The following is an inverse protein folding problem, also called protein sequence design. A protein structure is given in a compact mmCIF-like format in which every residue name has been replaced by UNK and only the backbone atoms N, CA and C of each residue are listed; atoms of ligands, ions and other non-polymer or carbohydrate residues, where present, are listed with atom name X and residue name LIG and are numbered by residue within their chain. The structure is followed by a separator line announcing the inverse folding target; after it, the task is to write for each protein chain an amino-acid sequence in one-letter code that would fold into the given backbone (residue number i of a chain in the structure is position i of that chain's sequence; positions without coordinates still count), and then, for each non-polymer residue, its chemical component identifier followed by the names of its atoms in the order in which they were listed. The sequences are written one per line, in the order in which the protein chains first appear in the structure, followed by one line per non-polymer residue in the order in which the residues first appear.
data_IF_574616248291
#
_entry.id   IF_574616248291
#
_cell.length_a   1.000
_cell.length_b   1.000
_cell.length_c   1.000
_cell.angle_alpha   90.00
_cell.angle_beta   90.00
_cell.angle_gamma   90.00
#
_symmetry.space_group_name_H-M   'P 1'
#
loop_
_entity.id
_entity.type
_entity.pdbx_description
1 polymer ?
#
# COMPACT_ATOMS: atom_id res chain seq x y z
N UNK A 1 -21.69 -26.05 85.61
CA UNK A 1 -22.97 -25.32 85.43
C UNK A 1 -22.50 -23.53 84.54
N UNK A 2 -21.73 -23.52 83.78
CA UNK A 2 -21.69 -23.27 82.36
C UNK A 2 -21.38 -21.36 82.80
N UNK A 3 -20.51 -21.43 82.41
CA UNK A 3 -19.47 -20.35 81.20
C UNK A 3 -20.26 -19.74 80.33
N UNK A 4 -20.96 -18.70 79.62
CA UNK A 4 -20.77 -18.84 78.15
C UNK A 4 -20.38 -17.51 78.16
N UNK A 5 -19.38 -17.24 77.11
CA UNK A 5 -18.86 -15.84 76.91
C UNK A 5 -20.21 -14.89 75.61
N UNK A 6 -20.35 -13.97 75.58
CA UNK A 6 -20.50 -13.33 74.46
C UNK A 6 -19.79 -12.68 73.93
N UNK A 7 -18.94 -13.13 72.59
CA UNK A 7 -17.89 -12.47 71.87
C UNK A 7 -19.36 -11.46 70.36
N UNK A 8 -18.78 -9.86 70.92
CA UNK A 8 -19.67 -8.95 70.26
C UNK A 8 -18.37 -9.32 68.44
N UNK A 9 -19.14 -9.22 67.19
CA UNK A 9 -18.40 -9.29 66.35
C UNK A 9 -18.49 -8.12 65.62
N UNK A 10 -17.70 -6.97 65.16
CA UNK A 10 -17.41 -6.20 64.55
C UNK A 10 -17.31 -6.61 63.19
N UNK A 11 -18.36 -6.00 62.57
CA UNK A 11 -18.37 -6.39 60.67
C UNK A 11 -17.49 -5.09 60.31
N UNK A 12 -16.34 -5.87 59.35
CA UNK A 12 -14.97 -5.07 58.73
C UNK A 12 -15.79 -4.52 57.55
N UNK A 13 -16.02 -3.51 57.16
CA UNK A 13 -16.75 -2.85 56.01
C UNK A 13 -15.74 -3.33 54.97
N UNK A 14 -16.04 -3.69 53.93
CA UNK A 14 -15.40 -3.82 52.47
C UNK A 14 -14.51 -2.46 51.87
N UNK A 15 -13.78 -2.62 51.59
CA UNK A 15 -13.15 -1.19 51.14
C UNK A 15 -13.73 -1.29 49.56
N UNK A 16 -14.16 0.45 49.45
CA UNK A 16 -14.78 1.09 48.13
C UNK A 16 -13.86 0.39 46.86
N UNK A 17 -14.45 -0.17 45.52
CA UNK A 17 -13.93 -1.03 44.61
C UNK A 17 -13.32 0.43 43.71
N UNK A 18 -11.59 -0.18 43.49
CA UNK A 18 -10.83 1.10 42.62
C UNK A 18 -10.60 2.22 42.78
N UNK A 19 -9.42 2.89 43.61
CA UNK A 19 -9.18 3.65 43.89
C UNK A 19 -8.10 3.45 42.58
N UNK A 20 -8.11 4.60 41.37
CA UNK A 20 -7.34 4.41 40.32
C UNK A 20 -6.05 4.50 40.44
N UNK A 21 -5.53 3.16 39.98
CA UNK A 21 -4.17 2.22 39.97
C UNK A 21 -3.51 3.73 39.89
N UNK A 22 -2.47 4.45 40.74
CA UNK A 22 -1.68 5.53 40.29
C UNK A 22 -0.45 5.13 39.45
N UNK A 23 -1.03 5.48 38.27
CA UNK A 23 0.07 5.24 36.66
C UNK A 23 1.23 5.68 37.45
N UNK A 24 2.03 4.89 37.06
CA UNK A 24 3.80 4.70 37.25
C UNK A 24 4.31 5.90 35.72
N UNK A 25 5.35 6.45 35.87
CA UNK A 25 5.70 7.45 34.56
C UNK A 25 6.12 6.45 33.76
N UNK A 26 5.46 6.94 32.67
CA UNK A 26 5.61 6.51 31.19
C UNK A 26 7.43 6.89 30.93
N UNK A 27 8.08 5.83 30.46
CA UNK A 27 9.26 5.66 30.16
C UNK A 27 9.31 5.45 28.17
N UNK A 28 9.15 6.20 27.63
CA UNK A 28 8.90 6.17 26.11
C UNK A 28 10.84 6.08 25.34
N UNK A 29 11.55 4.94 25.12
CA UNK A 29 12.72 5.54 23.99
C UNK A 29 12.29 6.07 22.14
N UNK A 30 12.48 7.18 22.09
CA UNK A 30 12.34 7.44 20.63
C UNK A 30 13.52 7.14 19.78
N UNK A 31 13.94 6.52 18.80
CA UNK A 31 14.73 6.57 17.88
C UNK A 31 14.39 7.31 16.96
N UNK A 32 15.76 7.95 16.48
CA UNK A 32 16.04 8.91 15.18
C UNK A 32 16.22 8.35 14.31
N UNK A 33 15.89 8.14 12.83
CA UNK A 33 16.95 7.70 11.68
C UNK A 33 18.11 8.24 11.76
N UNK A 34 18.48 9.11 12.26
CA UNK A 34 20.05 9.27 12.56
C UNK A 34 20.59 8.43 13.92
N UNK A 35 20.13 7.83 13.93
CA UNK A 35 20.34 6.01 15.05
C UNK A 35 21.18 6.89 16.25
N UNK A 36 20.05 8.39 16.70
CA UNK A 36 20.26 9.08 18.24
C UNK A 36 18.93 8.30 18.80
N UNK A 37 18.99 8.55 19.98
CA UNK A 37 17.57 7.57 20.69
C UNK A 37 17.62 8.89 21.56
N UNK A 38 16.46 9.26 21.70
CA UNK A 38 15.82 10.25 22.85
C UNK A 38 15.21 9.59 23.86
N UNK A 39 15.38 9.90 25.13
CA UNK A 39 14.57 9.24 25.93
C UNK A 39 13.31 10.12 26.46
N UNK A 40 12.33 9.91 26.18
CA UNK A 40 11.08 10.86 26.71
C UNK A 40 10.31 9.97 28.03
N UNK A 41 10.56 11.00 28.93
CA UNK A 41 9.72 10.80 30.13
C UNK A 41 8.81 11.64 31.13
N UNK A 42 7.95 11.36 31.88
CA UNK A 42 7.19 12.19 32.38
C UNK A 42 5.79 12.19 31.89
N UNK A 43 5.58 11.16 31.18
CA UNK A 43 4.09 10.73 30.77
C UNK A 43 3.39 9.57 31.24
N UNK A 44 2.22 9.35 31.52
CA UNK A 44 1.26 8.39 31.90
C UNK A 44 0.82 7.89 30.72
N UNK A 45 0.54 6.35 30.56
CA UNK A 45 -0.13 5.77 29.99
C UNK A 45 -1.90 6.00 29.41
N UNK A 46 -2.40 6.79 30.08
CA UNK A 46 -3.87 7.75 29.82
C UNK A 46 -3.24 9.26 29.19
N UNK A 47 -1.65 9.38 29.12
CA UNK A 47 -2.05 10.81 28.48
C UNK A 47 -2.08 10.55 27.03
N UNK A 48 -2.49 11.93 26.13
CA UNK A 48 -2.99 11.59 24.58
C UNK A 48 -1.59 11.45 23.99
N UNK A 49 -1.43 11.04 22.55
CA UNK A 49 -0.95 11.07 21.52
C UNK A 49 -0.19 12.72 21.32
N UNK A 50 -0.66 13.83 21.33
CA UNK A 50 -0.78 14.73 21.54
C UNK A 50 0.45 15.24 22.69
N UNK A 51 0.05 15.00 23.55
CA UNK A 51 1.46 15.32 24.82
C UNK A 51 2.24 14.43 24.09
N UNK A 52 2.56 13.26 23.81
CA UNK A 52 4.18 12.26 23.66
C UNK A 52 4.89 13.26 22.10
N UNK A 53 3.90 13.89 21.32
CA UNK A 53 4.30 14.44 20.24
C UNK A 53 5.52 16.02 20.75
N UNK A 54 4.61 16.58 21.46
CA UNK A 54 4.87 17.53 22.02
C UNK A 54 5.95 17.73 22.82
N UNK A 55 6.31 16.54 23.58
CA UNK A 55 7.53 15.93 24.38
C UNK A 55 8.64 15.76 23.75
N UNK A 56 8.31 15.21 22.53
CA UNK A 56 9.10 15.23 21.35
C UNK A 56 9.62 16.07 20.68
N UNK A 57 8.86 17.31 20.32
CA UNK A 57 9.05 18.56 19.62
C UNK A 57 10.06 18.93 20.87
N UNK A 58 10.10 18.74 22.10
CA UNK A 58 10.92 19.74 23.49
C UNK A 58 12.00 19.11 23.19
N UNK A 59 12.11 17.42 23.24
CA UNK A 59 12.96 16.85 23.52
C UNK A 59 14.47 17.02 22.09
N UNK A 60 14.04 16.12 20.84
CA UNK A 60 14.16 15.84 19.63
C UNK A 60 13.91 17.11 18.81
N UNK A 61 13.28 18.00 19.06
CA UNK A 61 14.08 19.56 18.05
C UNK A 61 13.06 19.17 16.80
N UNK A 62 12.09 18.17 17.04
CA UNK A 62 11.26 17.76 15.66
C UNK A 62 10.10 18.59 15.85
N UNK A 63 9.75 19.17 14.70
CA UNK A 63 8.39 20.00 15.09
C UNK A 63 7.26 18.77 14.55
N UNK A 64 6.00 19.08 15.67
CA UNK A 64 5.13 18.08 15.80
C UNK A 64 4.19 17.82 14.13
N UNK A 65 4.58 18.48 13.21
CA UNK A 65 4.11 18.84 12.54
C UNK A 65 4.68 17.70 11.18
N UNK A 66 6.34 17.84 11.58
CA UNK A 66 7.17 16.55 10.71
C UNK A 66 6.94 15.55 11.50
N UNK A 67 6.27 14.95 12.89
CA UNK A 67 6.80 14.07 13.55
C UNK A 67 5.79 12.14 12.99
N UNK A 68 6.72 11.77 12.43
CA UNK A 68 5.86 10.23 12.28
C UNK A 68 6.92 9.26 13.01
N UNK A 69 5.93 8.59 13.74
CA UNK A 69 5.81 7.64 14.81
C UNK A 69 5.75 5.72 14.56
N UNK A 70 6.39 5.61 14.27
CA UNK A 70 6.86 3.97 14.25
C UNK A 70 6.76 2.87 15.69
N UNK A 71 5.57 2.74 15.64
CA UNK A 71 5.50 1.03 16.62
C UNK A 71 5.67 -0.34 16.02
N UNK A 72 6.88 -0.58 16.24
CA UNK A 72 7.03 -2.09 15.88
C UNK A 72 7.06 -2.01 14.30
N UNK A 73 7.10 -0.68 13.73
CA UNK A 73 6.87 -0.69 12.34
C UNK A 73 5.97 -0.25 11.44
N UNK A 74 5.42 -0.35 12.35
CA UNK A 74 3.91 0.07 11.74
C UNK A 74 3.45 1.54 12.50
N UNK A 75 3.30 2.30 11.55
CA UNK A 75 2.79 3.90 12.52
C UNK A 75 1.65 4.23 12.62
N UNK A 76 2.03 4.22 13.93
CA UNK A 76 1.16 5.04 14.55
C UNK A 76 0.24 5.99 14.14
N UNK A 77 -1.30 5.49 14.55
CA UNK A 77 -2.54 6.55 13.52
C UNK A 77 -2.25 7.69 14.47
N UNK A 78 -2.50 8.63 14.15
CA UNK A 78 -2.32 10.07 13.75
C UNK A 78 -4.06 10.82 13.50
N UNK A 79 -5.04 9.95 13.53
CA UNK A 79 -6.17 10.31 13.04
C UNK A 79 -6.85 10.73 14.34
N UNK A 80 -6.93 10.03 15.45
CA UNK A 80 -7.47 10.56 17.09
C UNK A 80 -5.84 10.85 18.04
N UNK A 81 -5.46 12.27 18.07
CA UNK A 81 -4.04 12.74 18.26
C UNK A 81 -4.51 12.98 20.14
N UNK A 82 -5.95 12.98 20.74
CA UNK A 82 -6.43 12.51 21.66
C UNK A 82 -6.66 11.49 22.53
N UNK A 83 -6.46 10.03 21.83
CA UNK A 83 -6.31 8.68 21.95
C UNK A 83 -5.41 8.32 23.27
N UNK A 84 -5.60 7.81 24.44
CA UNK A 84 -4.80 7.47 25.04
C UNK A 84 -3.39 6.74 24.52
N UNK A 85 -2.17 6.92 25.14
CA UNK A 85 -1.14 6.10 24.59
C UNK A 85 -1.29 4.57 24.87
N UNK A 86 -1.93 4.18 26.04
CA UNK A 86 -2.16 2.42 25.86
C UNK A 86 -3.23 2.13 25.04
N UNK A 87 -4.11 2.99 24.79
CA UNK A 87 -4.58 2.31 23.49
C UNK A 87 -3.78 2.28 22.29
N UNK A 88 -3.05 3.05 22.05
CA UNK A 88 -1.91 3.10 20.75
C UNK A 88 -0.74 1.79 20.55
N UNK A 89 -1.13 0.81 21.92
CA UNK A 89 -0.25 0.56 22.11
C UNK A 89 1.35 0.83 22.70
N UNK A 90 1.03 1.94 23.11
CA UNK A 90 2.77 2.81 23.52
C UNK A 90 2.28 2.67 25.22
N UNK A 91 3.69 1.78 25.78
CA UNK A 91 3.43 1.52 27.01
C UNK A 91 4.86 1.75 27.88
N UNK A 92 5.19 0.46 29.46
CA UNK A 92 6.30 1.47 29.41
C UNK A 92 7.25 0.56 28.93
N UNK A 93 8.72 1.16 28.58
CA UNK A 93 9.64 0.74 27.71
C UNK A 93 9.16 0.52 26.48
N UNK A 94 8.09 0.92 25.91
CA UNK A 94 8.26 1.03 24.72
C UNK A 94 9.26 2.04 23.57
N UNK A 95 9.78 1.35 22.34
CA UNK A 95 10.71 1.75 21.42
C UNK A 95 9.89 2.09 20.23
N UNK A 96 9.58 3.41 20.12
CA UNK A 96 9.36 3.78 19.10
C UNK A 96 10.46 4.70 17.94
N UNK A 97 10.12 4.15 16.55
CA UNK A 97 11.25 4.72 15.61
C UNK A 97 10.77 6.23 15.42
N UNK A 98 11.41 7.31 15.57
CA UNK A 98 10.90 8.97 15.54
C UNK A 98 11.39 8.58 13.20
N UNK A 99 10.16 9.12 12.61
CA UNK A 99 10.37 9.77 11.54
C UNK A 99 10.56 10.63 11.54
N UNK A 100 11.08 11.42 10.28
CA UNK A 100 11.13 13.18 10.48
C UNK A 100 11.03 13.28 8.98
N UNK A 101 9.48 13.69 8.83
CA UNK A 101 8.84 13.25 7.45
C UNK A 101 8.51 15.41 6.98
N UNK A 102 9.23 15.83 6.37
CA UNK A 102 9.09 17.41 6.01
C UNK A 102 7.95 17.54 5.28
N UNK A 103 7.26 16.48 4.86
CA UNK A 103 6.01 16.53 4.12
C UNK A 103 4.63 16.75 4.86
N UNK A 104 3.75 17.39 4.39
CA UNK A 104 2.56 17.32 5.55
C UNK A 104 1.78 15.65 5.30
N UNK A 105 1.45 15.24 6.76
CA UNK A 105 1.00 14.27 6.59
C UNK A 105 -0.37 13.79 5.86
N UNK A 106 -1.01 14.58 5.30
CA UNK A 106 -2.36 14.85 4.82
C UNK A 106 -2.81 15.74 4.44
N UNK A 107 -2.84 15.95 2.91
CA UNK A 107 -3.12 16.92 2.06
C UNK A 107 -3.93 16.97 0.70
N UNK A 108 -4.45 18.20 0.49
CA UNK A 108 -4.93 18.28 -1.01
C UNK A 108 -4.13 18.92 -1.86
N UNK A 109 -3.50 18.29 -3.23
CA UNK A 109 -2.56 19.06 -4.45
C UNK A 109 -3.25 18.99 -5.47
N UNK A 110 -2.97 20.44 -6.20
CA UNK A 110 -4.13 20.61 -7.26
C UNK A 110 -2.33 20.32 -8.18
N UNK A 111 -2.42 19.47 -9.48
CA UNK A 111 -1.25 19.65 -10.09
C UNK A 111 -1.91 19.98 -12.02
N UNK A 112 -1.10 20.42 -12.55
CA UNK A 112 -1.13 20.22 -14.55
C UNK A 112 0.08 19.44 -14.96
N UNK A 113 -0.60 18.59 -15.36
CA UNK A 113 -0.06 17.42 -16.44
C UNK A 113 -0.34 17.95 -17.33
N UNK A 114 1.03 18.16 -17.92
CA UNK A 114 1.25 18.96 -19.63
C UNK A 114 2.05 17.98 -20.11
N UNK A 115 1.02 16.49 -20.46
CA UNK A 115 1.39 15.51 -21.24
C UNK A 115 1.33 16.42 -22.91
N UNK A 116 2.75 16.54 -23.58
CA UNK A 116 2.38 17.10 -24.77
C UNK A 116 1.59 16.81 -25.85
N UNK A 117 1.28 15.89 -25.68
CA UNK A 117 0.21 15.57 -26.92
C UNK A 117 -1.72 15.25 -26.53
N UNK A 118 -1.39 15.46 -24.95
CA UNK A 118 -3.15 15.71 -24.44
C UNK A 118 -3.07 16.25 -23.04
N UNK A 119 -3.63 17.89 -23.54
CA UNK A 119 -4.09 18.86 -22.32
C UNK A 119 -4.73 17.98 -21.47
N UNK A 120 -4.43 17.61 -20.28
CA UNK A 120 -5.12 16.90 -19.27
C UNK A 120 -4.44 17.15 -17.64
N UNK A 121 -5.72 18.15 -17.17
CA UNK A 121 -5.06 18.93 -15.83
C UNK A 121 -5.78 17.89 -14.33
N UNK A 122 -5.11 17.36 -13.07
CA UNK A 122 -5.46 16.66 -12.39
C UNK A 122 -5.25 17.69 -10.92
N UNK A 123 -6.30 17.10 -10.21
CA UNK A 123 -6.49 17.37 -9.02
C UNK A 123 -5.70 16.11 -8.34
N UNK A 124 -4.78 16.20 -7.06
CA UNK A 124 -4.14 14.90 -6.71
C UNK A 124 -4.22 15.30 -5.31
N UNK A 125 -4.69 13.83 -4.81
CA UNK A 125 -4.53 13.77 -3.08
C UNK A 125 -3.73 12.57 -2.56
N UNK A 126 -2.79 13.12 -1.74
CA UNK A 126 -2.36 11.73 -1.14
C UNK A 126 -2.56 12.25 0.68
N UNK A 127 -2.96 10.86 1.27
CA UNK A 127 -2.81 10.84 2.96
C UNK A 127 -1.87 9.88 3.26
N UNK A 128 -0.70 11.10 3.78
CA UNK A 128 0.48 10.49 4.60
C UNK A 128 -0.40 9.66 5.83
N UNK A 129 -1.75 9.72 6.61
CA UNK A 129 -1.77 8.80 7.45
C UNK A 129 -2.06 7.16 6.88
N UNK A 130 -2.21 7.01 5.71
CA UNK A 130 -2.63 5.95 5.39
C UNK A 130 -0.90 5.37 4.59
N UNK A 131 -0.09 5.84 4.76
CA UNK A 131 1.50 5.44 4.25
C UNK A 131 1.95 4.45 4.88
N UNK A 132 2.22 3.20 4.65
CA UNK A 132 2.72 1.82 5.08
C UNK A 132 4.90 1.88 4.87
N UNK A 133 5.12 1.79 5.61
CA UNK A 133 6.41 1.84 5.70
C UNK A 133 7.00 0.71 5.40
N UNK A 134 7.40 -0.29 4.27
CA UNK A 134 7.78 -1.40 4.09
C UNK A 134 8.94 -1.64 4.76
N UNK A 135 9.98 -0.77 4.98
CA UNK A 135 11.25 -0.47 5.56
C UNK A 135 12.19 1.01 5.90
N UNK A 136 11.53 0.67 6.86
CA UNK A 136 12.25 2.25 7.74
C UNK A 136 13.50 2.71 7.19
N UNK A 137 13.81 1.53 7.57
CA UNK A 137 15.95 1.78 7.70
C UNK A 137 16.50 2.36 6.48
N UNK A 138 15.65 1.62 5.57
CA UNK A 138 15.76 1.99 3.49
C UNK A 138 15.05 2.96 3.33
N UNK A 139 13.78 3.42 3.90
CA UNK A 139 13.08 4.55 3.47
C UNK A 139 11.85 3.84 2.55
N UNK A 140 11.79 2.65 2.95
CA UNK A 140 10.71 1.88 1.67
C UNK A 140 9.11 2.25 2.00
N UNK A 141 8.54 2.39 1.99
CA UNK A 141 7.01 3.11 1.34
C UNK A 141 6.40 2.69 0.34
N UNK A 142 4.97 1.87 1.23
CA UNK A 142 4.03 2.22 0.34
C UNK A 142 2.85 3.27 0.37
N UNK A 143 2.27 3.64 -0.46
CA UNK A 143 1.39 4.99 -0.44
C UNK A 143 0.50 5.17 -1.72
N UNK A 144 -0.75 5.72 -1.46
CA UNK A 144 -2.07 5.80 -2.55
C UNK A 144 -2.02 7.29 -2.91
N UNK A 145 -1.78 7.13 -3.90
CA UNK A 145 -1.95 8.72 -5.03
C UNK A 145 -3.59 8.69 -5.14
N UNK A 146 -4.52 9.03 -5.17
CA UNK A 146 -5.92 9.28 -5.53
C UNK A 146 -5.50 10.97 -6.74
N UNK A 147 -6.58 10.88 -7.86
CA UNK A 147 -6.21 11.79 -8.31
C UNK A 147 -7.23 11.66 -9.71
N UNK A 148 -8.18 13.01 -9.49
CA UNK A 148 -9.49 13.44 -10.45
C UNK A 148 -9.46 14.53 -11.73
N UNK A 149 -9.37 13.88 -12.57
CA UNK A 149 -9.86 15.03 -14.12
C UNK A 149 -10.13 15.80 -13.73
N UNK A 150 -9.66 17.17 -13.86
CA UNK A 150 -10.46 18.81 -13.92
C UNK A 150 -10.47 18.87 -15.35
N UNK A 151 -10.08 18.65 -16.39
CA UNK A 151 -10.18 19.02 -17.61
C UNK A 151 -9.23 17.71 -18.63
N UNK A 152 -9.93 17.71 -19.59
CA UNK A 152 -9.12 16.69 -20.99
C UNK A 152 -9.77 17.10 -22.29
N UNK A 153 -8.83 16.55 -22.87
CA UNK A 153 -9.64 16.72 -24.80
C UNK A 153 -10.73 15.69 -24.57
N UNK A 154 -10.42 14.61 -24.25
CA UNK A 154 -11.76 13.66 -23.59
C UNK A 154 -12.68 13.67 -23.07
N UNK A 155 -13.63 14.75 -23.00
CA UNK A 155 -14.81 15.27 -22.17
C UNK A 155 -15.23 13.95 -21.37
N UNK A 156 -15.54 12.72 -21.65
CA UNK A 156 -15.62 11.60 -20.68
C UNK A 156 -14.83 11.18 -19.55
N UNK A 157 -13.72 11.70 -19.99
CA UNK A 157 -12.60 11.81 -18.76
C UNK A 157 -12.81 12.41 -17.62
N UNK A 158 -13.75 14.07 -17.90
CA UNK A 158 -13.83 14.58 -17.36
C UNK A 158 -14.58 13.99 -15.70
N UNK A 159 -13.72 14.68 -14.65
CA UNK A 159 -14.49 13.90 -13.29
C UNK A 159 -14.38 12.09 -12.84
N UNK A 160 -13.93 11.54 -13.74
CA UNK A 160 -13.29 10.31 -12.84
C UNK A 160 -12.36 10.25 -12.28
N UNK A 161 -12.62 9.38 -11.68
CA UNK A 161 -11.46 9.42 -9.97
C UNK A 161 -11.00 7.91 -10.10
N UNK A 162 -9.31 8.17 -10.12
CA UNK A 162 -8.73 7.03 -10.15
C UNK A 162 -7.46 6.89 -9.12
N UNK A 163 -7.34 5.73 -8.45
CA UNK A 163 -6.17 5.38 -7.33
C UNK A 163 -5.07 4.89 -7.76
N UNK A 164 -4.07 4.97 -7.84
CA UNK A 164 -2.59 4.69 -8.28
C UNK A 164 -1.94 4.06 -6.78
N UNK A 165 -1.73 3.01 -6.26
CA UNK A 165 -0.91 2.54 -5.41
C UNK A 165 0.61 2.50 -5.83
N UNK A 166 1.65 3.45 -5.11
CA UNK A 166 2.74 2.89 -5.20
C UNK A 166 3.88 2.79 -4.12
N UNK A 167 4.83 2.57 -4.84
CA UNK A 167 5.92 1.72 -3.97
C UNK A 167 7.23 2.63 -4.10
N UNK A 168 7.80 3.50 -2.43
CA UNK A 168 8.89 4.26 -3.07
C UNK A 168 9.64 4.66 -2.05
N UNK A 169 11.13 5.24 -2.48
CA UNK A 169 12.21 4.86 -1.60
C UNK A 169 11.97 6.55 -0.77
N UNK A 170 12.09 7.17 0.32
CA UNK A 170 11.57 8.47 1.42
C UNK A 170 13.29 8.51 0.72
N UNK A 171 13.56 9.60 0.26
CA UNK A 171 15.14 10.44 0.17
C UNK A 171 14.87 11.49 1.94
N UNK A 172 16.04 10.79 2.76
CA UNK A 172 15.94 11.64 3.87
C UNK A 172 16.01 12.99 3.88
N UNK A 173 17.59 13.13 3.19
CA UNK A 173 18.10 14.23 3.08
C UNK A 173 17.95 15.26 2.41
N UNK A 174 16.82 14.75 1.12
CA UNK A 174 16.41 15.89 -0.22
C UNK A 174 14.82 16.09 0.33
N UNK A 175 13.91 15.38 1.54
CA UNK A 175 12.92 15.02 1.70
C UNK A 175 11.89 15.03 0.57
N UNK A 176 12.17 13.85 0.02
CA UNK A 176 11.70 13.33 -1.51
C UNK A 176 11.48 11.91 -1.45
N UNK A 177 10.61 11.95 -2.39
CA UNK A 177 10.22 10.07 -2.37
C UNK A 177 10.44 9.92 -3.96
N UNK A 178 11.26 8.89 -4.53
CA UNK A 178 11.06 8.36 -5.60
C UNK A 178 10.33 7.03 -5.14
N UNK A 179 9.16 7.26 -6.31
CA UNK A 179 8.57 6.12 -6.03
C UNK A 179 8.02 5.32 -7.27
N UNK A 180 7.60 4.03 -7.73
CA UNK A 180 7.30 3.63 -9.19
C UNK A 180 5.40 3.25 -8.82
N UNK A 181 4.61 3.17 -9.82
CA UNK A 181 3.16 3.04 -10.08
C UNK A 181 3.31 0.76 -9.43
N UNK A 182 2.82 0.41 -8.39
CA UNK A 182 2.92 -0.93 -8.37
C UNK A 182 1.35 -1.46 -9.08
N UNK A 183 0.43 -0.49 -8.80
CA UNK A 183 -1.04 -0.72 -8.94
C UNK A 183 -2.07 0.19 -9.33
N UNK A 184 -3.10 0.16 -10.40
CA UNK A 184 -4.10 1.16 -10.83
C UNK A 184 -5.07 0.88 -10.57
N UNK A 185 -6.07 1.44 -9.53
CA UNK A 185 -7.66 1.06 -9.64
C UNK A 185 -8.67 2.26 -9.77
N UNK A 186 -9.97 1.28 -10.73
CA UNK A 186 -10.51 2.67 -10.69
C UNK A 186 -11.44 3.24 -9.23
N UNK A 187 -11.60 4.64 -8.61
CA UNK A 187 -12.46 4.45 -7.57
C UNK A 187 -13.75 4.88 -8.13
N UNK A 188 -14.78 3.92 -7.86
CA UNK A 188 -16.13 4.66 -8.15
C UNK A 188 -16.72 5.78 -7.64
N UNK A 189 -17.23 6.54 -8.82
CA UNK A 189 -17.25 8.11 -9.06
C UNK A 189 -18.37 8.37 -7.52
N UNK A 190 -19.18 7.39 -7.00
CA UNK A 190 -20.14 7.61 -5.83
C UNK A 190 -19.09 7.73 -4.33
N UNK A 191 -17.64 7.20 -4.87
CA UNK A 191 -17.18 7.27 -3.50
C UNK A 191 -16.00 8.86 -3.48
N UNK A 192 -15.76 9.44 -4.96
CA UNK A 192 -15.23 10.72 -4.85
C UNK A 192 -16.08 11.83 -4.71
N UNK A 193 -17.34 11.86 -4.88
CA UNK A 193 -18.25 12.76 -4.05
C UNK A 193 -18.37 13.09 -2.87
N UNK A 194 -17.21 12.69 -1.86
CA UNK A 194 -16.74 12.71 -0.48
C UNK A 194 -15.76 13.34 -0.92
N UNK A 195 -15.77 14.71 -0.83
CA UNK A 195 -14.60 15.63 0.37
C UNK A 195 -13.91 14.99 1.21
N UNK A 196 -13.26 14.29 1.91
CA UNK A 196 -12.07 13.90 2.66
C UNK A 196 -13.50 14.17 3.91
N UNK A 197 -14.09 13.26 4.50
CA UNK A 197 -15.32 13.58 5.78
C UNK A 197 -14.82 13.86 6.75
N UNK A 198 -14.85 15.31 6.89
CA UNK A 198 -14.99 16.14 9.06
C UNK A 198 -15.10 14.92 9.18
N UNK A 199 -14.22 14.51 10.32
CA UNK A 199 -14.62 13.43 11.17
C UNK A 199 -15.76 13.71 12.02
N UNK A 200 -16.54 12.29 11.32
CA UNK A 200 -17.70 12.03 12.09
C UNK A 200 -17.50 10.83 13.03
N UNK A 201 -18.03 10.83 14.37
CA UNK A 201 -17.12 9.70 15.41
C UNK A 201 -18.56 8.76 14.78
N UNK A 202 -18.41 8.11 14.21
CA UNK A 202 -19.25 6.61 14.24
C UNK A 202 -18.71 5.17 14.03
N UNK A 203 -18.97 4.41 14.72
CA UNK A 203 -17.86 3.32 15.25
C UNK A 203 -17.26 2.55 13.99
N UNK A 204 -15.92 2.11 14.61
CA UNK A 204 -14.73 1.57 13.10
C UNK A 204 -15.51 0.03 12.92
N UNK A 205 -16.51 -0.69 12.82
CA UNK A 205 -16.52 -1.85 12.61
C UNK A 205 -17.15 -2.07 11.08
N UNK A 206 -16.89 -1.02 10.39
CA UNK A 206 -17.51 -1.99 9.07
C UNK A 206 -16.28 -1.56 7.44
N UNK A 207 -15.48 -1.09 8.33
CA UNK A 207 -14.26 -0.73 7.48
C UNK A 207 -13.11 -1.98 6.87
N UNK A 208 -12.98 -2.81 8.36
CA UNK A 208 -12.07 -3.60 8.56
C UNK A 208 -12.35 -4.89 7.42
N UNK A 209 -13.73 -5.00 7.79
CA UNK A 209 -14.66 -6.08 6.69
C UNK A 209 -14.48 -5.91 5.22
N UNK A 210 -14.63 -4.24 4.93
CA UNK A 210 -14.66 -4.22 3.15
C UNK A 210 -13.07 -4.13 2.91
N UNK A 211 -12.30 -4.35 3.94
CA UNK A 211 -10.40 -4.36 3.15
C UNK A 211 -10.00 -5.30 3.16
N UNK A 212 -10.43 -6.47 4.14
CA UNK A 212 -10.13 -7.92 3.87
C UNK A 212 -11.54 -8.53 2.83
N UNK A 213 -12.13 -7.97 2.55
CA UNK A 213 -12.85 -8.41 1.11
C UNK A 213 -11.82 -8.15 -0.34
N UNK A 214 -11.14 -6.93 -0.24
CA UNK A 214 -10.38 -6.34 -1.16
C UNK A 214 -9.00 -6.38 -1.72
N UNK A 215 -9.18 -7.89 -0.81
CA UNK A 215 -7.27 -8.31 -1.39
C UNK A 215 -7.67 -9.35 -2.47
N UNK A 216 -6.81 -9.21 -3.55
CA UNK A 216 -7.02 -10.44 -4.21
C UNK A 216 -7.10 -11.59 -3.62
N UNK A 217 -8.21 -12.24 -4.36
CA UNK A 217 -8.33 -14.04 -3.78
C UNK A 217 -6.53 -14.95 -3.54
N UNK A 218 -6.06 -14.47 -4.35
CA UNK A 218 -4.45 -15.52 -4.98
C UNK A 218 -3.02 -14.82 -3.45
N UNK A 219 -3.85 -13.72 -2.74
CA UNK A 219 -3.22 -13.52 -1.75
C UNK A 219 -2.94 -14.51 -0.34
N UNK A 220 -1.87 -15.24 -0.48
CA UNK A 220 -1.96 -16.29 0.59
C UNK A 220 -2.29 -18.16 -0.10
N UNK A 221 -1.53 -17.87 -1.15
CA UNK A 221 -1.74 -19.12 -1.87
C UNK A 221 -0.61 -19.79 -1.97
N UNK A 222 -0.23 -21.29 -2.06
CA UNK A 222 1.45 -21.66 -2.43
C UNK A 222 1.69 -21.43 -3.61
N UNK A 223 3.25 -21.30 -3.94
CA UNK A 223 3.72 -21.83 -4.83
C UNK A 223 3.00 -22.29 -5.92
N UNK A 224 2.82 -23.67 -5.40
CA UNK A 224 1.59 -24.96 -6.44
C UNK A 224 0.39 -24.50 -6.59
N UNK A 225 -0.37 -23.95 -5.62
CA UNK A 225 -1.65 -22.95 -5.99
C UNK A 225 -1.65 -21.87 -7.24
N UNK A 226 -0.49 -21.53 -7.15
CA UNK A 226 -0.31 -20.32 -8.18
C UNK A 226 0.35 -20.72 -9.59
N UNK A 227 1.17 -21.98 -9.47
CA UNK A 227 1.20 -22.57 -10.79
C UNK A 227 0.26 -23.13 -11.61
N UNK A 228 -0.52 -24.02 -10.44
CA UNK A 228 -1.81 -24.33 -11.22
C UNK A 228 -3.10 -23.14 -11.34
N UNK A 229 -3.37 -21.97 -10.95
CA UNK A 229 -3.79 -21.31 -10.93
C UNK A 229 -3.46 -20.24 -12.89
N UNK A 230 -2.17 -20.17 -12.33
CA UNK A 230 -1.36 -19.58 -13.96
C UNK A 230 -1.87 -20.94 -14.80
N UNK A 231 -1.46 -21.89 -14.81
CA UNK A 231 -1.71 -23.35 -15.68
C UNK A 231 -3.07 -22.99 -16.31
N UNK A 232 -4.35 -23.44 -15.42
CA UNK A 232 -5.09 -23.42 -15.66
C UNK A 232 -5.80 -21.96 -16.63
N UNK A 233 -5.24 -20.65 -16.45
CA UNK A 233 -5.76 -19.78 -17.17
C UNK A 233 -4.92 -19.61 -18.05
N UNK A 234 -4.21 -20.21 -18.76
CA UNK A 234 -3.26 -19.87 -19.40
C UNK A 234 -3.46 -21.58 -20.79
N UNK A 235 -4.26 -22.73 -20.27
CA UNK A 235 -4.91 -23.71 -21.00
C UNK A 235 -6.31 -23.07 -21.73
N UNK A 236 -6.24 -22.24 -22.78
CA UNK A 236 -7.09 -21.76 -23.26
C UNK A 236 -8.22 -22.92 -23.83
N UNK A 237 -8.27 -24.33 -24.63
CA UNK A 237 -8.77 -25.10 -25.06
C UNK A 237 -9.33 -26.19 -23.83
N UNK A 238 -8.68 -26.12 -22.59
CA UNK A 238 -8.77 -26.68 -21.30
C UNK A 238 -8.89 -27.91 -21.31
N UNK A 239 -7.78 -28.45 -22.05
CA UNK A 239 -7.40 -30.07 -22.54
C UNK A 239 -6.13 -30.34 -21.27
N UNK A 240 -5.44 -29.09 -20.05
CA UNK A 240 -5.07 -29.88 -19.34
C UNK A 240 -3.24 -29.53 -19.84
N UNK A 241 -3.12 -29.32 -20.62
CA UNK A 241 -1.95 -28.81 -21.38
C UNK A 241 -1.82 -27.44 -21.95
N UNK A 242 -0.10 -26.90 -22.00
CA UNK A 242 0.02 -25.89 -22.34
C UNK A 242 0.50 -26.47 -23.89
N UNK A 243 0.40 -26.07 -25.03
CA UNK A 243 0.89 -26.13 -25.96
C UNK A 243 1.99 -24.85 -26.39
N UNK A 244 2.99 -24.69 -27.68
CA UNK A 244 3.73 -23.55 -27.80
C UNK A 244 3.17 -22.92 -27.93
N UNK A 245 1.72 -22.10 -28.30
CA UNK A 245 1.41 -21.04 -28.31
C UNK A 245 1.06 -20.38 -27.27
N UNK A 246 0.32 -21.08 -25.86
CA UNK A 246 0.29 -20.57 -24.71
C UNK A 246 1.52 -20.42 -24.06
N UNK A 247 2.16 -21.45 -24.14
CA UNK A 247 3.29 -20.88 -23.41
C UNK A 247 4.10 -19.89 -23.88
N UNK A 248 4.15 -19.42 -25.03
CA UNK A 248 4.76 -18.25 -25.91
C UNK A 248 3.91 -16.96 -25.01
N UNK A 249 2.35 -17.18 -25.14
CA UNK A 249 2.15 -16.15 -24.23
C UNK A 249 2.54 -15.50 -22.91
N UNK A 250 2.45 -16.67 -21.89
CA UNK A 250 3.23 -16.72 -21.18
C UNK A 250 4.89 -16.29 -20.67
N UNK A 251 5.39 -16.47 -21.83
CA UNK A 251 6.82 -16.21 -22.18
C UNK A 251 6.66 -14.79 -22.33
N UNK A 252 5.87 -14.28 -23.42
CA UNK A 252 5.74 -12.53 -23.56
C UNK A 252 5.48 -11.87 -22.54
N UNK A 253 4.10 -12.06 -21.37
CA UNK A 253 3.93 -11.62 -19.99
C UNK A 253 4.98 -11.62 -19.51
N UNK A 254 5.88 -12.14 -19.70
CA UNK A 254 6.78 -12.45 -18.66
C UNK A 254 8.39 -11.32 -19.28
N UNK A 255 8.23 -10.62 -20.30
CA UNK A 255 8.93 -9.69 -21.06
C UNK A 255 9.81 -10.26 -22.12
N UNK A 256 9.45 -11.71 -22.67
CA UNK A 256 10.07 -12.25 -23.69
C UNK A 256 9.86 -11.77 -24.75
N UNK A 257 10.92 -11.18 -25.25
CA UNK A 257 11.25 -10.47 -26.98
C UNK A 257 11.31 -10.83 -27.99
N UNK A 258 12.08 -12.40 -28.17
CA UNK A 258 12.63 -13.06 -28.95
C UNK A 258 11.09 -13.52 -30.61
N UNK A 259 11.96 -13.64 -31.83
CA UNK A 259 11.23 -14.48 -32.64
C UNK A 259 10.44 -15.85 -32.30
N UNK A 260 9.47 -16.06 -33.25
CA UNK A 260 9.13 -16.79 -33.31
C UNK A 260 10.05 -18.39 -34.11
N UNK A 261 11.26 -18.54 -34.56
CA UNK A 261 12.31 -19.42 -34.48
C UNK A 261 13.24 -19.58 -33.07
N UNK A 262 13.26 -18.63 -32.51
CA UNK A 262 13.88 -18.49 -30.85
C UNK A 262 13.06 -19.33 -30.09
N UNK A 263 11.65 -18.67 -30.10
CA UNK A 263 10.70 -19.26 -29.17
C UNK A 263 10.44 -21.08 -29.09
N UNK A 264 10.50 -21.60 -30.62
CA UNK A 264 10.74 -22.90 -30.96
C UNK A 264 11.93 -23.92 -30.69
N UNK A 265 12.83 -23.11 -30.56
CA UNK A 265 13.98 -23.59 -30.25
C UNK A 265 13.71 -23.99 -28.39
N UNK A 266 13.29 -22.52 -27.57
CA UNK A 266 13.31 -22.69 -26.38
C UNK A 266 12.19 -23.81 -25.87
N UNK A 267 10.90 -23.20 -26.87
CA UNK A 267 10.12 -24.63 -26.32
C UNK A 267 10.69 -26.03 -26.33
N UNK A 268 11.27 -26.51 -27.41
CA UNK A 268 11.72 -27.95 -27.81
C UNK A 268 12.97 -28.10 -26.41
N UNK A 269 13.44 -27.23 -26.08
CA UNK A 269 14.44 -27.30 -24.66
C UNK A 269 13.75 -27.18 -23.48
N UNK A 270 12.92 -26.89 -23.33
CA UNK A 270 11.72 -26.75 -22.20
C UNK A 270 10.95 -28.06 -21.84
N UNK A 271 10.82 -28.69 -23.37
CA UNK A 271 10.03 -29.84 -23.34
C UNK A 271 11.31 -31.21 -23.04
N UNK A 272 11.96 -31.05 -23.59
CA UNK A 272 13.22 -31.61 -23.00
C UNK A 272 13.67 -32.12 -21.74
N UNK A 273 13.64 -30.75 -20.92
CA UNK A 273 13.61 -30.52 -19.62
C UNK A 273 13.29 -31.12 -18.66
N UNK A 274 11.62 -30.59 -19.04
CA UNK A 274 10.81 -31.13 -18.21
C UNK A 274 10.52 -32.42 -18.43
N UNK A 275 10.97 -33.84 -19.35
CA UNK A 275 10.23 -34.63 -20.02
C UNK A 275 9.05 -34.79 -20.58
N UNK A 276 8.76 -33.55 -21.15
CA UNK A 276 7.40 -33.47 -22.23
C UNK A 276 7.93 -33.26 -23.51
N UNK A 277 6.55 -34.07 -24.19
CA UNK A 277 6.49 -33.74 -25.67
C UNK A 277 6.12 -32.50 -26.37
N UNK A 278 6.78 -32.02 -27.46
CA UNK A 278 6.48 -30.85 -27.69
C UNK A 278 4.66 -31.39 -28.26
N UNK A 279 4.01 -32.41 -28.73
CA UNK A 279 3.06 -32.20 -29.77
C UNK A 279 2.02 -32.92 -28.24
N UNK A 280 2.59 -32.67 -27.57
CA UNK A 280 1.68 -33.05 -26.07
C UNK A 280 1.09 -31.86 -24.88
N UNK A 281 2.37 -30.74 -24.95
CA UNK A 281 2.40 -29.92 -24.34
C UNK A 281 2.81 -30.21 -22.85
N UNK A 282 2.50 -28.77 -21.53
CA UNK A 282 3.06 -29.05 -20.43
C UNK A 282 1.84 -29.29 -19.67
N UNK A 283 1.75 -30.25 -18.74
CA UNK A 283 0.84 -30.39 -17.57
C UNK A 283 1.62 -29.13 -15.84
N UNK A 284 0.64 -29.22 -15.57
CA UNK A 284 0.64 -27.66 -13.99
C UNK A 284 2.02 -28.10 -13.34
N UNK A 285 2.37 -29.50 -13.05
CA UNK A 285 3.44 -30.04 -12.39
C UNK A 285 4.81 -29.66 -13.49
N UNK A 286 4.44 -30.00 -14.99
CA UNK A 286 5.81 -29.67 -15.56
C UNK A 286 6.09 -28.29 -16.16
N UNK A 287 4.81 -27.07 -15.70
CA UNK A 287 4.78 -25.98 -15.37
C UNK A 287 5.52 -25.86 -14.61
N UNK A 288 5.39 -25.98 -13.10
CA UNK A 288 6.32 -25.90 -12.04
C UNK A 288 7.52 -26.00 -11.73
N UNK A 289 7.96 -27.52 -12.31
CA UNK A 289 9.46 -27.92 -12.59
C UNK A 289 10.11 -26.49 -13.71
N UNK A 290 9.28 -26.11 -15.02
CA UNK A 290 9.95 -25.26 -15.93
C UNK A 290 10.57 -23.96 -15.31
N UNK A 291 8.98 -23.33 -14.23
CA UNK A 291 9.79 -22.00 -13.91
C UNK A 291 10.76 -22.09 -12.95
N UNK A 292 10.40 -23.06 -11.85
CA UNK A 292 11.88 -23.73 -10.91
C UNK A 292 13.12 -23.59 -11.71
N UNK A 293 12.95 -24.28 -12.88
CA UNK A 293 14.50 -25.00 -13.17
C UNK A 293 14.90 -23.34 -14.38
N UNK A 294 14.31 -22.82 -14.61
CA UNK A 294 14.31 -21.10 -15.50
C UNK A 294 15.87 -20.71 -14.78
N UNK A 295 16.82 -20.65 -15.87
CA UNK A 295 18.50 -20.15 -14.79
C UNK A 295 17.59 -18.76 -14.61
N UNK A 296 16.62 -17.79 -14.49
CA UNK A 296 16.21 -16.93 -14.08
C UNK A 296 16.90 -17.28 -12.33
N UNK A 297 17.76 -16.05 -11.70
CA UNK A 297 17.50 -16.53 -10.54
C UNK A 297 16.58 -16.90 -9.73
N UNK A 298 16.18 -17.81 -9.15
CA UNK A 298 15.30 -18.33 -8.09
C UNK A 298 15.05 -17.27 -7.63
N UNK A 299 13.78 -16.51 -7.76
CA UNK A 299 13.61 -15.08 -6.83
C UNK A 299 13.26 -14.15 -7.71
N UNK A 300 13.16 -14.06 -8.80
CA UNK A 300 12.98 -12.65 -10.01
C UNK A 300 11.60 -13.15 -10.70
N UNK A 301 10.86 -14.12 -10.79
CA UNK A 301 9.80 -14.60 -11.88
C UNK A 301 8.61 -14.52 -10.06
N UNK A 302 8.26 -13.50 -10.00
CA UNK A 302 6.79 -13.55 -8.80
C UNK A 302 5.20 -13.43 -10.19
N UNK A 303 5.30 -15.42 -9.74
CA UNK A 303 4.39 -15.83 -9.99
C UNK A 303 2.74 -15.09 -9.67
N UNK A 304 2.88 -14.45 -8.23
CA UNK A 304 1.29 -13.79 -7.90
C UNK A 304 1.31 -12.41 -9.12
N UNK A 305 2.60 -11.79 -9.45
CA UNK A 305 2.53 -10.72 -10.29
C UNK A 305 2.23 -11.24 -12.08
N UNK A 306 3.05 -12.32 -12.59
CA UNK A 306 2.75 -13.03 -13.58
C UNK A 306 1.09 -13.62 -13.67
N UNK A 307 0.28 -14.07 -12.74
CA UNK A 307 -1.06 -13.94 -12.34
C UNK A 307 -1.94 -13.22 -12.60
N UNK A 308 -1.53 -12.01 -12.00
CA UNK A 308 -2.19 -10.69 -12.37
C UNK A 308 -2.40 -10.10 -13.67
N UNK A 309 -1.03 -10.26 -14.44
CA UNK A 309 -0.72 -9.62 -15.87
C UNK A 309 -1.97 -10.92 -16.62
N UNK A 310 -1.49 -12.54 -16.35
CA UNK A 310 -2.52 -12.82 -17.32
C UNK A 310 -4.30 -12.69 -17.21
N UNK A 311 -4.42 -12.54 -15.66
CA UNK A 311 -6.22 -12.11 -15.31
C UNK A 311 -6.91 -10.56 -16.75
N UNK A 312 -5.47 -9.73 -16.40
CA UNK A 312 -5.58 -8.65 -17.23
C UNK A 312 -5.91 -8.58 -18.55
N UNK A 313 -5.15 -9.40 -18.84
CA UNK A 313 -5.03 -9.89 -20.52
C UNK A 313 -6.12 -10.53 -20.90
N UNK A 314 -6.38 -11.57 -19.88
CA UNK A 314 -7.88 -12.40 -20.10
C UNK A 314 -9.22 -11.76 -20.15
N UNK A 315 -9.09 -10.66 -19.06
CA UNK A 315 -10.22 -9.57 -18.88
C UNK A 315 -10.59 -8.30 -20.22
N UNK A 316 -9.51 -8.67 -20.70
CA UNK A 316 -9.10 -7.90 -22.10
C UNK A 316 -10.11 -8.56 -23.33
N UNK A 317 -10.29 -9.38 -23.38
CA UNK A 317 -11.35 -10.28 -24.66
C UNK A 317 -10.58 -10.01 -25.47
N UNK A 318 -10.84 -11.32 -26.79
CA UNK A 318 -10.63 -11.25 -27.85
C UNK A 318 -10.35 -9.90 -28.97
N UNK A 319 -9.19 -8.91 -29.29
CA UNK A 319 -9.05 -8.02 -30.13
C UNK A 319 -10.13 -7.41 -30.75
N UNK A 320 -10.09 -5.67 -30.71
CA UNK A 320 -11.43 -4.98 -31.36
C UNK A 320 -11.32 -5.34 -32.97
N UNK A 321 -12.14 -6.56 -33.42
CA UNK A 321 -12.40 -6.09 -34.70
C UNK A 321 -14.05 -6.24 -34.88
N UNK A 322 -14.43 -6.27 -33.91
CA UNK A 322 -16.06 -6.57 -34.18
C UNK A 322 -17.04 -5.64 -32.74
N UNK A 323 -17.00 -4.78 -32.88
CA UNK A 323 -18.44 -4.12 -31.75
C UNK A 323 -19.24 -2.66 -32.23
N UNK A 324 -19.60 -2.79 -32.44
CA UNK A 324 -21.04 -1.42 -33.04
C UNK A 324 -20.86 -0.82 -31.39
N UNK A 325 -21.14 0.51 -32.15
CA UNK A 325 -21.49 1.70 -31.39
C UNK A 325 -22.33 1.40 -29.78
N UNK A 326 -22.15 1.25 -28.66
CA UNK A 326 -23.14 1.52 -27.62
C UNK A 326 -21.74 1.24 -26.31
N UNK A 327 -21.89 2.37 -25.93
CA UNK A 327 -21.17 2.36 -24.08
C UNK A 327 -20.44 1.26 -23.76
N UNK A 328 -19.14 1.21 -23.47
CA UNK A 328 -18.50 1.75 -21.76
C UNK A 328 -17.52 2.77 -21.66
N UNK A 329 -17.27 3.03 -20.59
CA UNK A 329 -16.58 3.82 -20.40
C UNK A 329 -15.10 3.31 -20.57
N UNK A 330 -14.16 4.55 -21.72
CA UNK A 330 -12.84 3.83 -21.70
C UNK A 330 -12.17 3.48 -19.76
N UNK A 331 -11.29 2.51 -19.89
CA UNK A 331 -10.85 2.48 -18.68
C UNK A 331 -9.82 3.02 -18.13
N UNK A 332 -9.35 3.82 -17.64
CA UNK A 332 -8.51 5.14 -17.09
C UNK A 332 -6.98 4.36 -17.80
N UNK A 333 -6.66 3.05 -17.58
CA UNK A 333 -5.42 2.23 -17.52
C UNK A 333 -4.72 2.36 -18.88
N UNK A 334 -5.90 3.03 -19.87
CA UNK A 334 -5.17 3.15 -21.06
C UNK A 334 -4.97 4.47 -21.39
N UNK A 335 -4.76 5.56 -20.60
CA UNK A 335 -3.64 6.70 -20.31
C UNK A 335 -2.85 6.63 -19.58
N UNK A 336 -2.79 5.50 -18.91
CA UNK A 336 -1.48 5.44 -17.64
C UNK A 336 -0.76 4.19 -17.88
N UNK A 337 -0.88 3.57 -19.38
CA UNK A 337 0.08 2.09 -19.30
C UNK A 337 1.50 2.30 -19.11
N UNK A 338 2.32 3.07 -18.99
CA UNK A 338 3.48 3.08 -18.08
C UNK A 338 3.89 3.42 -17.36
N UNK A 339 4.41 2.46 -16.32
CA UNK A 339 4.57 2.95 -14.87
C UNK A 339 5.93 3.99 -14.62
N UNK A 340 5.48 4.89 -14.34
CA UNK A 340 6.61 6.29 -14.80
C UNK A 340 7.08 6.25 -13.29
N UNK A 341 8.12 6.05 -12.91
CA UNK A 341 9.05 6.60 -12.00
C UNK A 341 8.43 8.01 -11.47
N UNK A 342 8.07 8.01 -10.48
CA UNK A 342 7.17 9.45 -9.75
C UNK A 342 8.45 10.20 -8.71
N UNK A 343 9.08 10.82 -8.44
CA UNK A 343 9.72 12.02 -7.76
C UNK A 343 8.80 12.62 -7.30
N UNK A 344 8.39 12.63 -5.91
CA UNK A 344 7.73 13.60 -5.08
C UNK A 344 8.94 14.50 -4.32
N UNK A 345 9.22 15.78 -4.77
CA UNK A 345 10.31 16.58 -3.89
C UNK A 345 9.15 17.88 -3.34
N UNK A 346 9.44 17.88 -1.69
CA UNK A 346 8.87 18.85 -1.24
C UNK A 346 9.93 20.03 -0.63
N UNK A 347 9.64 21.34 -1.44
CA UNK A 347 10.80 22.28 -1.61
C UNK A 347 10.25 22.93 -0.39
N UNK A 348 11.61 23.01 0.51
CA UNK A 348 11.62 23.76 1.69
C UNK A 348 10.67 25.80 1.40
N UNK A 349 9.68 25.62 1.39
CA UNK A 349 8.99 26.91 0.60
C UNK A 349 7.58 26.39 0.28
N UNK A 350 7.23 25.26 0.25
CA UNK A 350 5.50 24.30 0.34
C UNK A 350 4.98 24.91 -1.09
N UNK A 351 5.62 25.03 -2.19
CA UNK A 351 5.01 25.56 -3.60
C UNK A 351 4.68 24.47 -4.64
N UNK A 352 6.18 23.77 -4.63
CA UNK A 352 6.14 22.77 -5.75
C UNK A 352 6.23 21.52 -5.79
N UNK A 353 5.22 20.40 -5.89
CA UNK A 353 6.02 18.83 -6.25
C UNK A 353 6.19 18.87 -7.49
N UNK A 354 7.24 18.13 -7.64
CA UNK A 354 7.40 17.52 -8.77
C UNK A 354 6.93 16.12 -8.72
N UNK A 355 6.60 15.04 -9.95
CA UNK A 355 5.58 13.80 -10.22
C UNK A 355 6.09 13.59 -11.13
N UNK A 356 7.20 13.50 -11.65
CA UNK A 356 7.40 12.62 -12.85
C UNK A 356 8.23 13.77 -13.83
N UNK A 357 9.25 13.20 -14.61
CA UNK A 357 10.03 14.34 -15.72
C UNK A 357 9.25 15.56 -16.43
N UNK A 358 8.18 15.04 -16.57
CA UNK A 358 6.78 16.23 -17.56
C UNK A 358 5.71 16.55 -16.49
N UNK A 359 5.30 16.02 -15.19
CA UNK A 359 4.30 16.57 -14.23
C UNK A 359 4.96 17.41 -13.13
N UNK A 360 4.47 18.29 -13.27
CA UNK A 360 4.23 19.30 -11.97
C UNK A 360 3.35 19.59 -11.42
N UNK A 361 3.24 19.55 -9.89
CA UNK A 361 2.33 19.27 -8.94
C UNK A 361 2.48 21.05 -8.52
N UNK A 362 1.77 21.70 -8.23
CA UNK A 362 1.14 22.81 -7.28
C UNK A 362 0.36 22.42 -6.57
N UNK A 363 1.16 23.39 -5.22
CA UNK A 363 0.49 23.31 -3.98
C UNK A 363 -0.43 24.48 -4.27
N UNK A 364 -1.66 23.98 -4.47
CA UNK A 364 -2.49 25.33 -4.56
C UNK A 364 -3.07 25.29 -2.79
N UNK A 365 -3.95 24.36 -1.90
CA UNK A 365 -3.95 24.92 -0.94
C UNK A 365 -3.84 24.01 0.14
N UNK A 366 -3.09 24.25 1.37
CA UNK A 366 -3.00 23.37 2.80
C UNK A 366 -4.31 23.80 3.31
N UNK A 367 -4.81 22.13 3.10
CA UNK A 367 -6.20 22.03 4.32
C UNK A 367 -5.60 21.77 5.78
N UNK A 368 -6.08 22.49 6.37
CA UNK A 368 -5.44 22.35 7.89
C UNK A 368 -5.75 21.42 8.64
#
# INVERSE_FOLDING_TARGET
MSEEAAEDGAAAADPPPDSPKACGPLEVSVRTLAGATVDVSGLCDSDSLVALLDRIAAVAGVPRGEQRLLLGGEAVPTADLHAPLSSLGIRQGAECALVRVGVPHSGRYVGLSNYEEQAVSYEVWFDGSTWRWLDVGRGLLEFELVYRVLESSNGDAVGCVGAEVLEGVYDWDDDSIQASGVFLRAVPQEVATLSPPLPSSEPMQSAAAAERAARPWWVGLSREELCAEVHHRMDADRDGRLLSGELRSLAESLGWEGGDEEWEELYQVACNVCGSRPEVGFDAAQLHTFIDQSTVPAGTIDLATVLATVLEEQDRGPSDAAWGKGQRPLPLHRFLSRTPSVKLSFASGGQQVQCRDDLTFYVLERLP
#
